data_IF_001866742783
#
_entry.id   IF_001866742783
#
_cell.length_a   1.000
_cell.length_b   1.000
_cell.length_c   1.000
_cell.angle_alpha   90.00
_cell.angle_beta   90.00
_cell.angle_gamma   90.00
#
_symmetry.space_group_name_H-M   'P 1'
#
loop_
_entity.id
_entity.type
_entity.pdbx_description
1 polymer ?
#
# COMPACT_ATOMS: atom_id res chain seq x y z
N UNK A 1 -1.90 32.78 -6.41
CA UNK A 1 -3.47 32.21 -6.69
C UNK A 1 -4.23 31.93 -5.33
N UNK A 2 -4.80 32.87 -5.08
CA UNK A 2 -6.04 33.33 -4.42
C UNK A 2 -6.95 32.32 -4.59
N UNK A 3 -6.82 30.89 -4.01
CA UNK A 3 -8.35 29.71 -4.24
C UNK A 3 -9.74 30.42 -3.22
N UNK A 4 -10.48 30.61 -4.07
CA UNK A 4 -11.82 31.15 -3.43
C UNK A 4 -12.48 30.02 -3.03
N UNK A 5 -13.19 30.13 -1.05
CA UNK A 5 -13.52 28.67 -0.75
C UNK A 5 -14.80 28.02 -1.45
N UNK A 6 -15.23 28.74 -2.89
CA UNK A 6 -16.14 28.49 -4.00
C UNK A 6 -15.22 27.02 -4.21
N UNK A 7 -14.17 27.68 -4.66
CA UNK A 7 -13.47 26.66 -5.95
C UNK A 7 -13.62 25.57 -4.98
N UNK A 8 -12.46 25.75 -3.80
CA UNK A 8 -11.90 24.28 -2.79
C UNK A 8 -13.38 23.44 -2.47
N UNK A 9 -14.28 24.35 -2.36
CA UNK A 9 -15.64 23.06 -2.00
C UNK A 9 -15.89 22.74 -3.06
N UNK A 10 -16.03 23.09 -4.27
CA UNK A 10 -16.49 22.36 -5.72
C UNK A 10 -15.20 21.19 -5.94
N UNK A 11 -14.05 21.30 -5.74
CA UNK A 11 -12.67 20.29 -5.76
C UNK A 11 -13.03 19.01 -4.88
N UNK A 12 -13.41 19.68 -3.19
CA UNK A 12 -13.76 18.63 -2.88
C UNK A 12 -15.28 17.96 -2.50
N UNK A 13 -16.24 18.58 -3.34
CA UNK A 13 -17.34 18.18 -3.71
C UNK A 13 -16.95 17.42 -5.12
N UNK A 14 -16.30 17.26 -6.13
CA UNK A 14 -15.90 16.45 -7.28
C UNK A 14 -14.97 15.31 -6.47
N UNK A 15 -14.06 15.70 -5.68
CA UNK A 15 -13.01 14.76 -5.74
C UNK A 15 -13.83 13.74 -4.72
N UNK A 16 -14.95 14.24 -4.00
CA UNK A 16 -16.00 13.13 -3.20
C UNK A 16 -16.80 12.72 -3.81
N UNK A 17 -17.31 13.11 -4.71
CA UNK A 17 -17.86 12.22 -5.74
C UNK A 17 -17.29 11.13 -6.82
N UNK A 18 -16.36 11.72 -6.99
CA UNK A 18 -15.54 10.48 -7.94
C UNK A 18 -14.44 9.61 -7.23
N UNK A 19 -14.75 9.79 -5.43
CA UNK A 19 -14.05 8.92 -4.42
C UNK A 19 -15.29 8.07 -4.47
N UNK A 20 -16.48 8.48 -4.26
CA UNK A 20 -17.62 7.70 -4.12
C UNK A 20 -18.22 6.55 -5.19
N UNK A 21 -18.06 7.68 -6.74
CA UNK A 21 -18.26 6.61 -7.70
C UNK A 21 -16.86 5.48 -8.08
N UNK A 22 -15.46 5.69 -7.69
CA UNK A 22 -14.64 4.96 -7.58
C UNK A 22 -15.05 3.80 -6.24
N UNK A 23 -15.23 4.24 -5.39
CA UNK A 23 -15.64 3.38 -4.35
C UNK A 23 -17.04 2.26 -3.98
N UNK A 24 -17.84 2.94 -4.57
CA UNK A 24 -19.10 2.57 -4.71
C UNK A 24 -19.63 1.48 -5.74
N UNK A 25 -19.34 3.36 -7.38
CA UNK A 25 -20.08 2.54 -8.23
C UNK A 25 -19.52 1.40 -9.18
N UNK A 26 -17.66 1.39 -9.22
CA UNK A 26 -17.15 0.73 -9.82
C UNK A 26 -17.16 -0.60 -9.41
N UNK A 27 -17.08 -0.92 -8.65
CA UNK A 27 -16.49 -2.03 -7.81
C UNK A 27 -18.15 -2.84 -7.53
N UNK A 28 -19.32 -1.99 -7.75
CA UNK A 28 -20.51 -2.75 -7.65
C UNK A 28 -20.66 -3.10 -9.12
N UNK A 29 -20.25 -2.53 -9.85
CA UNK A 29 -20.28 -2.97 -11.29
C UNK A 29 -19.58 -3.85 -11.67
N UNK A 30 -18.36 -4.34 -11.70
CA UNK A 30 -17.38 -5.04 -11.86
C UNK A 30 -17.72 -6.40 -10.75
N UNK A 31 -18.29 -6.44 -9.86
CA UNK A 31 -18.90 -7.29 -8.48
C UNK A 31 -20.40 -7.88 -9.66
N UNK A 32 -21.23 -7.25 -9.93
CA UNK A 32 -22.44 -7.31 -11.07
C UNK A 32 -21.63 -8.30 -12.27
N UNK A 33 -21.02 -7.62 -12.69
CA UNK A 33 -20.26 -8.35 -13.89
C UNK A 33 -19.39 -9.94 -13.72
N UNK A 34 -18.90 -9.91 -12.71
CA UNK A 34 -18.28 -11.11 -12.09
C UNK A 34 -19.04 -11.79 -11.38
N UNK A 35 -20.43 -11.51 -10.83
CA UNK A 35 -21.27 -12.46 -10.91
C UNK A 35 -22.26 -13.29 -11.67
N UNK A 36 -22.36 -12.33 -12.43
CA UNK A 36 -23.07 -13.08 -14.10
C UNK A 36 -22.08 -13.81 -14.71
N UNK A 37 -20.80 -13.84 -14.57
CA UNK A 37 -19.99 -15.00 -15.40
C UNK A 37 -20.57 -16.32 -14.23
N UNK A 38 -20.62 -16.16 -13.30
CA UNK A 38 -20.78 -17.83 -12.64
C UNK A 38 -21.96 -18.15 -13.21
N UNK A 39 -22.97 -17.96 -13.91
CA UNK A 39 -23.82 -18.15 -14.54
C UNK A 39 -23.84 -18.97 -16.10
N UNK A 40 -22.95 -18.94 -16.65
CA UNK A 40 -22.31 -19.57 -17.75
C UNK A 40 -22.41 -21.12 -17.77
N UNK A 41 -22.28 -22.02 -16.80
CA UNK A 41 -22.46 -23.27 -16.29
C UNK A 41 -23.31 -23.88 -16.39
N UNK A 42 -23.44 -24.18 -17.68
CA UNK A 42 -24.90 -24.85 -17.81
C UNK A 42 -24.69 -26.61 -16.76
N UNK A 43 -26.22 -26.25 -16.07
CA UNK A 43 -26.62 -27.98 -15.71
C UNK A 43 -27.19 -28.22 -13.52
N UNK A 44 -28.14 -28.70 -13.68
CA UNK A 44 -29.02 -28.77 -12.80
C UNK A 44 -28.31 -28.51 -11.26
N UNK A 45 -29.67 -28.08 -10.65
CA UNK A 45 -29.66 -28.35 -8.78
C UNK A 45 -28.98 -29.30 -8.07
N UNK A 46 -28.87 -29.10 -6.32
CA UNK A 46 -28.08 -29.61 -5.81
C UNK A 46 -26.43 -29.61 -5.47
N UNK A 47 -25.72 -28.38 -5.92
CA UNK A 47 -24.41 -27.79 -5.09
C UNK A 47 -24.69 -26.26 -5.25
N UNK A 48 -24.51 -25.57 -4.13
CA UNK A 48 -24.39 -24.13 -3.89
C UNK A 48 -23.42 -24.03 -3.70
N UNK A 49 -22.36 -24.22 -4.67
CA UNK A 49 -21.23 -23.45 -4.79
C UNK A 49 -20.55 -21.96 -4.59
N UNK A 50 -20.61 -21.53 -3.73
CA UNK A 50 -20.74 -20.07 -3.23
C UNK A 50 -19.38 -20.04 -3.59
N UNK A 51 -18.76 -19.48 -5.06
CA UNK A 51 -17.95 -19.34 -5.25
C UNK A 51 -17.35 -17.89 -5.13
N UNK A 52 -16.50 -17.59 -4.69
CA UNK A 52 -15.52 -16.07 -4.41
C UNK A 52 -15.27 -15.80 -5.55
N UNK A 53 -14.81 -14.23 -5.36
CA UNK A 53 -14.55 -13.40 -6.46
C UNK A 53 -13.19 -13.80 -7.31
N UNK A 54 -13.48 -14.69 -8.18
CA UNK A 54 -11.84 -14.92 -9.19
C UNK A 54 -11.45 -14.11 -10.02
N UNK A 55 -12.02 -12.84 -10.30
CA UNK A 55 -11.24 -11.64 -11.22
C UNK A 55 -10.43 -11.13 -9.53
N UNK A 56 -10.01 -11.63 -8.58
CA UNK A 56 -8.98 -11.07 -7.81
C UNK A 56 -8.17 -12.05 -7.32
N UNK A 57 -8.62 -13.13 -7.66
CA UNK A 57 -7.28 -14.11 -7.58
C UNK A 57 -6.12 -14.06 -7.37
N UNK A 58 -5.67 -13.04 -8.71
CA UNK A 58 -4.40 -12.91 -9.54
C UNK A 58 -3.79 -11.89 -8.40
N UNK A 59 -4.15 -11.10 -7.63
CA UNK A 59 -3.80 -10.19 -6.31
C UNK A 59 -3.02 -11.11 -5.06
N UNK A 60 -3.51 -12.47 -5.07
CA UNK A 60 -2.88 -13.11 -4.11
C UNK A 60 -2.73 -12.62 -2.21
N UNK A 61 -3.45 -12.15 -2.35
CA UNK A 61 -4.37 -11.48 -1.15
C UNK A 61 -4.73 -12.87 0.35
N UNK A 62 -3.67 -12.78 0.92
CA UNK A 62 -3.92 -14.10 2.11
C UNK A 62 -4.28 -13.69 3.28
N UNK A 63 -5.26 -14.21 4.21
CA UNK A 63 -5.31 -13.91 5.82
C UNK A 63 -3.94 -15.14 6.74
N UNK A 64 -4.15 -14.93 8.16
CA UNK A 64 -3.27 -15.63 8.54
C UNK A 64 -3.23 -17.26 8.64
N UNK A 65 -4.74 -17.65 8.28
CA UNK A 65 -5.18 -18.85 8.02
C UNK A 65 -4.73 -19.50 6.48
N UNK A 66 -3.50 -18.41 5.79
CA UNK A 66 -3.98 -19.05 4.29
C UNK A 66 -5.10 -19.14 3.36
N UNK A 67 -5.70 -18.89 3.63
CA UNK A 67 -7.04 -18.52 3.19
C UNK A 67 -6.91 -17.27 1.90
N UNK A 68 -7.14 -17.67 0.96
CA UNK A 68 -7.24 -16.21 -0.69
C UNK A 68 -8.37 -15.16 0.55
N UNK A 69 -8.29 -14.22 0.47
CA UNK A 69 -9.79 -13.31 0.55
C UNK A 69 -10.36 -13.42 -1.00
N UNK A 70 -9.88 -13.35 -2.08
CA UNK A 70 -11.09 -13.54 -3.23
C UNK A 70 -11.58 -15.16 -3.13
N UNK A 71 -11.65 -16.10 -2.23
CA UNK A 71 -12.11 -17.40 -1.91
C UNK A 71 -13.74 -16.70 -0.65
N UNK A 72 -13.52 -15.78 -0.19
CA UNK A 72 -14.67 -15.40 0.27
C UNK A 72 -16.05 -15.42 -0.14
N UNK A 73 -16.58 -15.60 0.27
CA UNK A 73 -18.40 -15.56 -0.09
C UNK A 73 -19.13 -15.14 1.77
N UNK A 74 -20.10 -14.43 1.08
CA UNK A 74 -21.76 -14.32 2.49
C UNK A 74 -22.35 -16.22 2.46
N UNK A 75 -22.68 -16.31 3.67
CA UNK A 75 -23.57 -17.53 4.05
C UNK A 75 -24.58 -16.71 3.78
N UNK A 76 -25.75 -16.79 2.71
CA UNK A 76 -27.09 -16.77 2.86
C UNK A 76 -27.63 -17.62 2.39
N UNK A 77 -28.99 -17.86 3.28
CA UNK A 77 -30.98 -18.65 2.63
C UNK A 77 -30.75 -18.00 1.36
N UNK A 78 -30.66 -19.22 0.59
CA UNK A 78 -31.00 -18.38 -0.55
C UNK A 78 -32.61 -19.44 -0.99
N UNK A 79 -33.84 -17.91 -0.97
CA UNK A 79 -34.84 -18.58 -0.47
C UNK A 79 -35.21 -19.34 -1.66
N UNK A 80 -36.00 -20.39 -1.62
CA UNK A 80 -36.90 -21.18 -2.69
C UNK A 80 -37.64 -20.06 -3.92
N UNK A 81 -37.74 -20.54 -4.97
CA UNK A 81 -38.68 -19.98 -6.22
C UNK A 81 -39.98 -19.31 -5.74
N UNK A 82 -40.53 -19.70 -4.48
CA UNK A 82 -41.73 -19.43 -3.98
C UNK A 82 -41.48 -18.68 -2.75
N UNK A 83 -40.41 -17.76 -2.63
CA UNK A 83 -40.25 -16.77 -1.57
C UNK A 83 -39.31 -15.66 -2.45
N UNK A 84 -40.05 -14.70 -3.33
CA UNK A 84 -39.23 -13.56 -4.35
C UNK A 84 -38.48 -12.86 -3.01
N UNK A 85 -39.00 -12.25 -2.43
CA UNK A 85 -38.58 -11.43 -1.55
C UNK A 85 -37.17 -11.63 -0.99
N UNK A 86 -37.20 -12.69 -0.47
CA UNK A 86 -35.40 -13.60 -0.12
C UNK A 86 -34.35 -13.44 -0.94
N UNK A 87 -34.89 -13.85 -2.35
CA UNK A 87 -34.15 -14.26 -3.67
C UNK A 87 -33.79 -12.40 -4.11
N UNK A 88 -34.55 -11.63 -3.63
CA UNK A 88 -34.18 -10.03 -4.24
C UNK A 88 -33.59 -9.55 -3.28
N UNK A 89 -33.45 -9.97 -1.79
CA UNK A 89 -32.22 -9.56 -0.83
C UNK A 89 -31.24 -10.27 -0.86
N UNK A 90 -30.97 -11.33 -1.41
CA UNK A 90 -30.01 -12.11 -0.94
C UNK A 90 -29.37 -11.72 -2.94
N UNK A 91 -29.85 -10.86 -3.22
CA UNK A 91 -29.14 -10.73 -4.82
C UNK A 91 -28.50 -9.33 -4.31
N UNK A 92 -29.12 -8.21 -3.67
CA UNK A 92 -28.33 -7.02 -3.23
C UNK A 92 -27.47 -7.56 -2.21
N UNK A 93 -27.39 -8.27 -1.39
CA UNK A 93 -26.39 -8.77 -0.50
C UNK A 93 -25.10 -9.27 -1.27
N UNK A 94 -25.37 -10.36 -2.05
CA UNK A 94 -24.22 -10.73 -2.99
C UNK A 94 -23.56 -9.31 -3.58
N UNK A 95 -24.27 -8.50 -4.06
CA UNK A 95 -23.70 -7.58 -4.90
C UNK A 95 -22.87 -6.33 -4.42
N UNK A 96 -23.17 -6.30 -3.30
CA UNK A 96 -23.18 -5.35 -2.18
C UNK A 96 -21.64 -5.89 -1.33
N UNK A 97 -21.64 -7.43 -1.06
CA UNK A 97 -20.51 -8.20 -1.06
C UNK A 97 -19.46 -8.32 -1.83
N UNK A 98 -19.99 -8.18 -2.48
CA UNK A 98 -18.44 -8.30 -4.24
C UNK A 98 -18.29 -6.91 -4.38
N UNK A 99 -18.86 -6.02 -4.49
CA UNK A 99 -18.16 -4.67 -4.42
C UNK A 99 -17.39 -4.22 -3.20
N UNK A 100 -17.54 -5.15 -1.71
CA UNK A 100 -16.53 -4.85 -0.67
C UNK A 100 -15.78 -5.52 -0.67
N UNK A 101 -15.69 -6.88 -1.36
CA UNK A 101 -14.34 -7.61 -1.45
C UNK A 101 -13.53 -7.03 -2.64
N UNK A 102 -14.08 -6.37 -3.86
CA UNK A 102 -12.93 -5.89 -4.52
C UNK A 102 -12.27 -4.63 -4.02
N UNK A 103 -13.05 -3.85 -3.31
CA UNK A 103 -12.67 -2.71 -2.41
C UNK A 103 -11.30 -2.93 -1.73
N UNK A 104 -11.85 -4.17 -0.89
CA UNK A 104 -10.54 -4.16 0.46
C UNK A 104 -9.86 -4.97 -0.19
N UNK A 105 -9.99 -6.08 -1.40
CA UNK A 105 -8.93 -6.63 -1.67
C UNK A 105 -7.56 -6.10 -2.42
N UNK A 106 -8.86 -5.28 -3.20
CA UNK A 106 -7.87 -3.91 -4.22
C UNK A 106 -6.87 -3.00 -2.71
N UNK A 107 -7.62 -2.89 -2.26
CA UNK A 107 -6.65 -1.99 -0.90
C UNK A 107 -5.51 -2.36 -0.33
N UNK A 108 -6.51 -3.51 0.13
CA UNK A 108 -4.53 -4.60 0.74
C UNK A 108 -3.50 -4.63 0.00
N UNK A 109 -4.21 -5.60 -1.29
CA UNK A 109 -3.07 -5.60 -2.45
C UNK A 109 -2.33 -4.51 -2.82
N UNK A 110 -2.82 -2.99 -2.60
CA UNK A 110 -2.10 -1.67 -2.97
C UNK A 110 -0.99 -1.65 -2.08
N UNK A 111 -1.54 -1.86 -0.48
CA UNK A 111 -1.06 -1.69 0.87
C UNK A 111 0.42 -2.56 0.38
N UNK A 112 0.22 -3.80 0.48
CA UNK A 112 1.41 -5.04 0.43
C UNK A 112 2.32 -4.71 -0.34
N UNK A 113 1.94 -4.05 -1.94
CA UNK A 113 2.15 -3.79 -3.08
C UNK A 113 3.59 -2.50 -2.73
N UNK A 114 2.45 -1.69 -2.06
CA UNK A 114 3.76 -0.09 -1.65
C UNK A 114 4.47 -0.75 -0.39
N UNK A 115 4.59 -1.50 -0.04
CA UNK A 115 5.68 -1.79 1.12
C UNK A 115 6.85 -3.23 0.76
N UNK A 116 6.62 -3.60 -0.29
CA UNK A 116 6.97 -4.61 -1.26
C UNK A 116 8.07 -4.06 -1.66
N UNK A 117 8.17 -3.28 -1.89
CA UNK A 117 8.74 -2.13 -3.32
C UNK A 117 9.24 -2.48 -4.74
N UNK A 118 8.51 -3.44 -4.49
CA UNK A 118 8.27 -4.45 -5.97
C UNK A 118 7.78 -3.38 -7.40
N UNK A 119 6.95 -2.28 -7.04
CA UNK A 119 7.05 -1.34 -7.83
C UNK A 119 8.18 -0.48 -7.84
N UNK A 120 8.86 -0.43 -7.04
CA UNK A 120 10.31 0.27 -7.39
C UNK A 120 11.42 -0.53 -8.29
N UNK A 121 11.37 -1.74 -8.53
CA UNK A 121 11.84 -2.97 -9.63
C UNK A 121 11.22 -2.58 -10.77
N UNK A 122 9.98 -2.19 -10.93
CA UNK A 122 9.48 -2.15 -11.82
C UNK A 122 10.21 -0.77 -12.57
N UNK A 123 10.26 0.44 -12.09
CA UNK A 123 10.57 1.79 -12.46
C UNK A 123 12.50 2.12 -12.32
N UNK A 124 12.99 0.84 -11.32
CA UNK A 124 14.22 1.51 -11.26
C UNK A 124 15.38 0.96 -12.46
N UNK A 125 14.82 0.08 -13.15
CA UNK A 125 15.86 -0.59 -14.17
C UNK A 125 16.19 0.80 -15.10
N UNK A 126 14.80 0.78 -15.84
CA UNK A 126 14.89 2.21 -16.87
C UNK A 126 15.16 3.43 -16.47
N UNK A 127 15.19 3.77 -14.86
CA UNK A 127 15.74 5.17 -14.45
C UNK A 127 17.36 5.17 -14.36
N UNK A 128 17.52 4.01 -14.00
CA UNK A 128 19.22 3.53 -13.78
C UNK A 128 19.48 3.99 -15.16
N UNK A 129 19.02 3.19 -16.31
CA UNK A 129 19.52 3.38 -17.67
C UNK A 129 19.78 4.60 -18.13
N UNK A 130 18.32 5.37 -17.66
CA UNK A 130 18.56 7.06 -18.28
C UNK A 130 19.53 7.77 -17.44
N UNK A 131 19.54 7.26 -16.15
CA UNK A 131 20.71 8.14 -15.11
C UNK A 131 21.99 7.66 -16.09
N UNK A 132 22.79 6.46 -16.46
CA UNK A 132 23.43 6.19 -16.81
C UNK A 132 24.23 6.91 -18.02
N UNK A 133 22.95 7.20 -18.77
CA UNK A 133 23.10 7.63 -19.79
C UNK A 133 23.38 8.91 -19.91
N UNK A 134 22.31 9.48 -19.16
CA UNK A 134 22.55 11.01 -18.63
C UNK A 134 24.18 11.28 -18.52
N UNK A 135 24.42 10.53 -17.36
CA UNK A 135 25.65 10.80 -16.65
C UNK A 135 26.71 11.04 -17.72
N UNK A 136 26.48 9.65 -18.87
CA UNK A 136 27.57 9.42 -20.05
C UNK A 136 28.10 10.85 -20.79
N UNK A 137 26.94 11.53 -20.86
CA UNK A 137 26.86 12.89 -21.65
C UNK A 137 27.30 13.82 -21.47
N UNK A 138 26.62 13.96 -19.55
CA UNK A 138 27.23 15.37 -18.98
C UNK A 138 28.82 15.36 -17.88
N UNK A 139 28.73 14.15 -17.32
CA UNK A 139 30.31 13.72 -16.54
C UNK A 139 31.44 13.86 -17.65
N UNK A 140 31.99 14.32 -18.57
CA UNK A 140 32.70 14.41 -19.36
C UNK A 140 33.86 15.06 -18.73
N UNK A 141 35.37 14.31 -19.07
CA UNK A 141 36.42 14.88 -18.04
C UNK A 141 36.36 16.61 -18.55
N UNK A 142 36.05 16.71 -19.65
CA UNK A 142 36.29 17.98 -20.17
C UNK A 142 35.04 19.62 -19.39
N UNK A 143 33.89 18.34 -19.02
CA UNK A 143 32.64 19.14 -18.30
C UNK A 143 33.66 19.33 -16.42
N UNK A 144 33.89 18.63 -16.07
CA UNK A 144 34.56 18.48 -15.27
C UNK A 144 35.76 19.23 -15.12
N UNK A 145 36.54 19.43 -15.73
CA UNK A 145 38.02 20.66 -15.91
C UNK A 145 37.48 21.79 -15.76
N UNK A 146 36.44 21.81 -17.04
CA UNK A 146 35.89 23.37 -16.87
C UNK A 146 35.23 24.23 -15.77
N UNK A 147 34.51 22.92 -15.03
CA UNK A 147 33.60 23.28 -13.79
C UNK A 147 35.03 23.46 -12.03
N UNK A 148 35.58 22.65 -12.35
CA UNK A 148 36.62 22.72 -11.74
C UNK A 148 37.30 24.19 -11.59
N UNK A 149 37.76 24.36 -12.98
CA UNK A 149 38.70 25.83 -13.42
C UNK A 149 37.57 27.14 -12.97
N UNK A 150 35.74 26.71 -13.37
CA UNK A 150 35.39 28.28 -12.65
C UNK A 150 35.61 28.35 -11.25
N UNK A 151 34.93 27.18 -10.53
CA UNK A 151 35.39 26.93 -8.79
C UNK A 151 36.65 27.56 -8.30
N UNK A 152 37.84 27.05 -9.28
CA UNK A 152 38.58 27.75 -8.63
C UNK A 152 39.09 29.52 -8.79
N UNK A 153 38.40 29.71 -9.75
CA UNK A 153 38.57 31.35 -10.14
C UNK A 153 37.73 31.84 -8.77
N UNK A 154 36.71 31.72 -8.48
CA UNK A 154 36.04 31.63 -7.45
C UNK A 154 36.79 31.71 -5.83
N UNK A 155 37.89 30.90 -5.79
CA UNK A 155 38.42 30.54 -4.94
C UNK A 155 39.72 31.74 -4.90
N UNK A 156 40.21 31.96 -5.80
CA UNK A 156 41.22 32.95 -6.25
C UNK A 156 40.76 34.45 -5.74
N UNK A 157 39.63 34.46 -6.17
CA UNK A 157 38.71 36.09 -6.11
C UNK A 157 38.75 36.11 -4.77
N UNK A 158 38.19 35.17 -3.78
CA UNK A 158 37.87 35.47 -2.31
C UNK A 158 39.36 35.29 -1.80
N UNK A 159 40.04 34.91 -2.03
CA UNK A 159 41.55 35.22 -1.97
C UNK A 159 42.29 36.21 -1.70
N UNK A 160 41.61 36.96 -2.79
CA UNK A 160 42.30 38.21 -3.56
C UNK A 160 41.40 39.40 -2.39
N UNK A 161 40.12 39.34 -2.11
CA UNK A 161 39.35 40.01 -1.74
C UNK A 161 39.47 39.81 -0.06
N UNK A 162 40.62 39.18 0.48
CA UNK A 162 40.66 38.67 2.06
C UNK A 162 39.65 38.36 2.77
N UNK A 163 38.72 37.56 1.68
CA UNK A 163 37.71 36.82 2.69
C UNK A 163 38.35 35.40 3.02
N UNK A 164 39.58 34.73 3.49
CA UNK A 164 40.04 33.12 3.50
C UNK A 164 39.13 32.52 3.92
N UNK A 165 37.96 32.51 5.28
CA UNK A 165 37.03 31.77 5.59
C UNK A 165 36.36 31.01 4.17
N UNK A 166 35.96 31.79 3.65
CA UNK A 166 34.90 31.82 2.39
C UNK A 166 35.59 30.38 1.22
N UNK A 167 37.21 30.82 1.20
CA UNK A 167 37.68 30.40 0.30
C UNK A 167 38.11 28.83 0.77
N UNK A 168 38.52 28.79 1.62
CA UNK A 168 38.71 28.03 2.65
C UNK A 168 37.36 26.88 2.33
N UNK A 169 35.97 26.86 2.74
CA UNK A 169 34.89 26.89 2.54
C UNK A 169 34.54 26.26 0.98
N UNK A 170 35.36 27.25 -0.07
CA UNK A 170 34.59 26.55 -1.29
C UNK A 170 35.79 25.27 -1.50
N UNK A 171 37.36 25.42 -1.48
CA UNK A 171 38.13 24.43 -1.85
C UNK A 171 37.43 23.03 -0.69
N UNK A 172 37.06 23.07 0.57
CA UNK A 172 37.01 22.54 1.28
C UNK A 172 35.53 21.40 0.19
N UNK A 173 34.71 22.10 0.13
CA UNK A 173 33.24 21.80 -0.91
C UNK A 173 33.29 21.30 -2.27
N UNK A 174 34.69 21.66 -2.94
CA UNK A 174 35.18 21.35 -4.46
C UNK A 174 35.74 19.83 -3.96
N UNK A 175 36.28 19.95 -3.14
CA UNK A 175 37.17 18.32 -2.80
C UNK A 175 36.18 17.56 -2.44
N UNK A 176 35.14 17.69 -1.71
CA UNK A 176 34.14 16.74 -1.12
C UNK A 176 33.47 16.26 -2.55
N UNK A 177 32.81 17.17 -3.47
CA UNK A 177 32.48 16.70 -4.46
C UNK A 177 32.90 16.29 -5.53
N UNK A 178 34.24 16.20 -5.55
CA UNK A 178 35.25 15.51 -6.58
C UNK A 178 35.29 14.02 -5.88
N UNK A 179 35.29 13.43 -4.61
CA UNK A 179 35.40 12.37 -3.99
C UNK A 179 34.19 12.02 -3.87
N UNK A 180 32.99 12.41 -3.56
CA UNK A 180 31.34 12.08 -2.95
C UNK A 180 30.98 12.21 -5.12
N UNK A 181 31.23 13.05 -5.42
CA UNK A 181 30.78 13.23 -7.04
C UNK A 181 31.36 11.69 -7.98
N UNK A 182 32.64 11.43 -7.81
CA UNK A 182 33.33 10.08 -8.52
C UNK A 182 32.30 8.99 -7.97
N UNK A 183 32.28 8.46 -7.12
CA UNK A 183 31.70 7.82 -6.18
C UNK A 183 30.14 7.56 -6.89
N UNK A 184 28.88 8.65 -6.74
CA UNK A 184 28.04 8.55 -7.14
C UNK A 184 27.56 8.57 -8.46
N UNK A 185 28.55 9.33 -9.65
CA UNK A 185 28.55 9.29 -11.17
C UNK A 185 28.82 7.57 -11.61
N UNK A 186 29.77 6.90 -11.04
CA UNK A 186 30.12 5.58 -11.22
C UNK A 186 28.83 4.82 -11.28
N UNK A 187 28.03 5.09 -10.37
CA UNK A 187 26.64 3.97 -10.31
C UNK A 187 25.33 5.32 -9.77
N UNK A 188 25.41 5.49 -11.22
CA UNK A 188 24.52 7.10 -10.83
C UNK A 188 22.89 6.22 -10.29
N UNK A 189 22.08 6.64 -9.42
CA UNK A 189 21.24 6.38 -8.16
C UNK A 189 21.06 4.59 -7.85
N UNK A 190 22.56 4.00 -8.12
CA UNK A 190 22.54 2.95 -7.48
C UNK A 190 22.79 2.76 -5.78
N UNK A 191 23.24 4.16 -5.07
CA UNK A 191 22.91 4.72 -3.76
C UNK A 191 21.43 4.41 -3.40
N UNK A 192 20.56 4.97 -4.14
CA UNK A 192 19.09 5.04 -3.92
C UNK A 192 18.13 4.05 -4.31
N UNK A 193 18.35 3.28 -5.33
CA UNK A 193 17.61 2.41 -6.09
C UNK A 193 17.97 1.31 -6.16
N UNK A 194 19.19 1.49 -4.89
CA UNK A 194 20.29 -0.47 -4.43
C UNK A 194 19.24 -1.33 -3.92
N UNK A 195 19.74 -2.80 -3.84
CA UNK A 195 19.14 -3.78 -3.19
C UNK A 195 19.37 -3.03 -1.83
N UNK A 196 20.48 -2.84 -1.56
CA UNK A 196 21.22 -2.02 -0.56
C UNK A 196 20.71 -0.62 -0.68
N UNK A 197 20.12 -0.03 -1.33
CA UNK A 197 20.06 1.63 -1.48
C UNK A 197 19.48 2.54 0.21
N UNK A 198 19.31 3.23 0.12
CA UNK A 198 18.74 4.19 0.99
C UNK A 198 17.47 4.05 0.69
N UNK A 199 16.73 3.54 0.09
CA UNK A 199 15.29 3.49 0.29
C UNK A 199 14.87 2.40 0.66
N UNK A 200 15.81 1.17 -0.02
CA UNK A 200 15.74 -0.15 0.76
C UNK A 200 16.02 -0.33 2.21
N UNK A 201 17.37 0.80 2.21
CA UNK A 201 17.61 0.64 4.31
C UNK A 201 16.49 1.12 5.15
N UNK A 202 16.00 2.36 4.13
CA UNK A 202 14.83 3.12 5.08
C UNK A 202 13.47 2.13 4.97
N UNK A 203 12.96 1.55 4.15
CA UNK A 203 11.95 0.87 4.58
C UNK A 203 12.31 -0.41 5.71
N UNK A 204 13.27 -1.37 5.38
CA UNK A 204 14.10 -1.96 6.41
C UNK A 204 13.81 -2.21 7.83
N UNK A 205 14.33 -0.43 7.89
CA UNK A 205 14.30 -0.15 9.66
C UNK A 205 12.56 0.67 9.52
N UNK A 206 11.89 0.75 8.94
CA UNK A 206 10.38 1.30 9.20
C UNK A 206 9.79 -0.33 9.85
N UNK A 207 9.88 -1.36 9.20
CA UNK A 207 9.42 -2.65 8.80
C UNK A 207 10.05 -3.01 10.14
N UNK A 208 11.23 -2.94 10.60
CA UNK A 208 11.77 -3.70 11.46
C UNK A 208 11.57 -2.88 13.05
N UNK A 209 11.31 -1.69 13.19
CA UNK A 209 10.38 -0.72 14.09
C UNK A 209 8.85 -0.97 14.37
N UNK A 210 7.97 -1.32 13.20
CA UNK A 210 7.23 -1.98 13.11
C UNK A 210 6.77 -3.04 14.14
N UNK A 211 7.59 -4.29 13.34
CA UNK A 211 7.32 -5.50 13.73
C UNK A 211 7.95 -5.62 15.04
N UNK A 212 9.12 -4.64 16.01
CA UNK A 212 9.18 -4.89 17.24
C UNK A 212 7.97 -4.54 17.81
N UNK A 213 7.21 -3.34 17.16
CA UNK A 213 6.09 -2.58 18.32
C UNK A 213 4.76 -4.00 18.32
N UNK A 214 5.19 -4.88 17.01
CA UNK A 214 4.04 -6.01 17.05
C UNK A 214 4.63 -7.42 17.55
N UNK A 215 5.62 -7.43 18.31
CA UNK A 215 6.38 -8.35 19.09
C UNK A 215 7.16 -9.33 18.21
N UNK A 216 7.19 -8.82 17.00
CA UNK A 216 7.90 -9.76 15.88
C UNK A 216 9.10 -9.20 15.65
N UNK A 217 10.22 -9.18 16.53
CA UNK A 217 11.58 -8.55 16.63
C UNK A 217 12.67 -9.22 15.65
N UNK A 218 12.90 -10.60 15.48
CA UNK A 218 13.51 -11.01 14.87
C UNK A 218 13.34 -12.10 13.32
N UNK A 219 12.48 -10.67 12.54
CA UNK A 219 11.79 -11.13 11.35
C UNK A 219 12.53 -11.02 10.10
N UNK A 220 12.50 -11.15 8.75
CA UNK A 220 13.33 -10.99 7.89
C UNK A 220 12.15 -9.95 6.92
N UNK A 221 12.93 -8.52 6.56
CA UNK A 221 11.92 -8.11 5.99
C UNK A 221 10.98 -8.56 5.14
N UNK A 222 10.94 -9.12 4.53
CA UNK A 222 10.40 -9.83 3.78
C UNK A 222 8.84 -10.52 4.15
N UNK A 223 9.32 -11.27 5.25
CA UNK A 223 8.28 -12.01 5.80
C UNK A 223 7.67 -10.75 6.84
N UNK A 224 7.99 -9.70 7.19
CA UNK A 224 7.23 -8.32 7.70
C UNK A 224 6.56 -8.03 6.58
N UNK A 225 6.90 -8.10 5.52
CA UNK A 225 5.54 -7.10 4.54
C UNK A 225 4.56 -8.35 4.70
N UNK A 226 4.97 -9.65 4.38
CA UNK A 226 3.78 -10.68 3.97
C UNK A 226 3.15 -10.85 5.54
N UNK A 227 3.64 -10.28 6.52
CA UNK A 227 3.26 -10.67 8.07
C UNK A 227 2.52 -8.95 8.49
N UNK A 228 2.42 -7.88 7.50
CA UNK A 228 1.71 -6.86 7.88
C UNK A 228 0.55 -7.13 6.61
N UNK A 229 0.83 -7.69 5.48
CA UNK A 229 -0.50 -7.78 4.37
C UNK A 229 -1.38 -8.83 4.68
N UNK A 230 -0.80 -9.62 5.72
CA UNK A 230 -1.84 -10.81 6.62
C UNK A 230 -2.59 -10.03 7.47
N UNK A 231 -1.99 -9.52 8.42
CA UNK A 231 -2.80 -8.34 9.44
C UNK A 231 -3.55 -7.84 9.27
N UNK A 232 -3.50 -7.05 7.69
CA UNK A 232 -4.43 -6.51 7.34
C UNK A 232 -5.42 -7.49 6.50
N UNK A 233 -5.55 -8.41 6.03
CA UNK A 233 -6.48 -9.36 5.39
C UNK A 233 -7.38 -9.60 6.92
N UNK A 234 -6.61 -10.24 7.78
CA UNK A 234 -7.17 -10.60 9.40
C UNK A 234 -8.28 -9.49 9.55
N UNK A 235 -7.30 -8.44 9.92
CA UNK A 235 -8.67 -7.12 10.10
C UNK A 235 -10.10 -6.50 9.91
N UNK A 236 -9.25 -6.47 8.26
CA UNK A 236 -9.92 -5.42 7.26
C UNK A 236 -10.86 -6.28 6.49
N UNK A 237 -10.71 -7.72 6.43
CA UNK A 237 -11.15 -8.55 5.40
C UNK A 237 -12.52 -10.26 6.20
N UNK A 238 -11.27 -10.44 7.06
CA UNK A 238 -11.65 -11.65 8.05
C UNK A 238 -12.75 -11.39 8.82
N UNK A 239 -12.44 -10.31 9.98
CA UNK A 239 -13.39 -10.32 10.92
C UNK A 239 -14.64 -9.87 10.51
N UNK A 240 -14.44 -8.74 9.88
CA UNK A 240 -15.64 -7.89 9.45
C UNK A 240 -16.77 -8.64 8.31
N UNK A 241 -16.33 -10.11 7.58
CA UNK A 241 -16.98 -10.97 6.93
C UNK A 241 -17.52 -11.86 8.35
N UNK A 242 -16.98 -12.30 9.07
CA UNK A 242 -17.63 -13.09 10.17
C UNK A 242 -18.69 -12.35 11.19
N UNK A 243 -18.41 -11.01 11.25
CA UNK A 243 -19.36 -10.06 11.80
C UNK A 243 -20.51 -9.89 10.85
N UNK A 244 -19.80 -9.94 10.08
CA UNK A 244 -21.27 -10.00 8.50
C UNK A 244 -22.27 -10.94 8.77
N UNK A 245 -21.31 -12.04 8.59
CA UNK A 245 -22.19 -13.86 8.25
C UNK A 245 -22.62 -14.27 9.33
N UNK A 246 -22.42 -14.02 10.97
CA UNK A 246 -22.28 -14.39 12.06
C UNK A 246 -23.00 -13.51 13.18
N UNK A 247 -23.07 -12.12 12.92
CA UNK A 247 -23.06 -11.18 14.37
C UNK A 247 -21.88 -11.24 14.96
N UNK A 248 -20.75 -11.27 14.71
CA UNK A 248 -19.49 -11.95 15.95
C UNK A 248 -18.45 -12.55 15.40
N UNK A 249 -17.12 -12.68 15.70
CA UNK A 249 -16.22 -13.23 14.81
C UNK A 249 -16.14 -14.08 15.77
N UNK A 250 -15.80 -15.80 15.06
CA UNK A 250 -15.61 -16.89 15.49
C UNK A 250 -14.46 -17.76 15.41
N UNK A 251 -13.10 -16.49 15.43
CA UNK A 251 -11.61 -16.65 15.06
C UNK A 251 -11.18 -16.79 16.55
N UNK A 252 -12.00 -16.54 17.65
CA UNK A 252 -11.58 -16.66 19.26
C UNK A 252 -11.70 -17.78 19.26
N UNK A 253 -12.06 -18.86 18.67
CA UNK A 253 -12.31 -20.21 19.60
C UNK A 253 -11.20 -21.00 18.28
N UNK A 254 -9.84 -21.79 18.42
CA UNK A 254 -9.10 -22.18 17.34
C UNK A 254 -9.64 -22.99 16.44
N UNK A 255 -10.67 -23.85 17.08
CA UNK A 255 -11.36 -24.95 16.64
C UNK A 255 -12.60 -24.18 15.24
N UNK A 256 -13.23 -23.04 16.27
CA UNK A 256 -14.07 -22.40 15.11
C UNK A 256 -12.75 -21.64 14.05
N UNK A 257 -12.24 -21.16 14.18
CA UNK A 257 -11.14 -20.50 12.99
C UNK A 257 -10.42 -21.38 12.40
N UNK A 258 -10.57 -22.68 12.62
CA UNK A 258 -9.77 -23.68 11.74
C UNK A 258 -11.12 -24.23 10.52
N UNK A 259 -12.16 -24.38 11.22
CA UNK A 259 -13.54 -24.88 10.98
C UNK A 259 -14.37 -23.76 9.73
N UNK A 260 -13.56 -22.17 9.84
CA UNK A 260 -14.42 -21.71 9.34
C UNK A 260 -13.51 -21.36 7.77
N UNK A 261 -12.32 -21.41 8.10
CA UNK A 261 -11.40 -21.41 7.09
C UNK A 261 -11.39 -22.98 5.71
N UNK A 262 -11.86 -23.63 6.27
CA UNK A 262 -11.69 -24.66 5.73
C UNK A 262 -13.46 -25.02 5.34
N UNK A 263 -14.10 -24.23 5.61
CA UNK A 263 -15.45 -23.71 5.15
C UNK A 263 -15.75 -22.70 3.65
N UNK A 264 -14.72 -21.98 4.07
CA UNK A 264 -14.12 -20.99 2.55
C UNK A 264 -13.90 -21.27 1.79
N UNK A 265 -12.38 -22.52 1.87
CA UNK A 265 -11.94 -22.79 1.18
C UNK A 265 -12.36 -23.99 0.54
N UNK A 266 -13.62 -24.62 0.91
CA UNK A 266 -14.53 -25.86 0.16
C UNK A 266 -15.74 -24.98 -0.48
N UNK A 267 -15.66 -23.24 -0.59
CA UNK A 267 -16.78 -23.27 -1.45
C UNK A 267 -18.19 -23.47 -1.15
N UNK A 268 -18.27 -24.06 -0.33
CA UNK A 268 -19.69 -24.85 0.56
C UNK A 268 -20.51 -24.00 1.54
N UNK A 269 -21.48 -23.54 1.23
CA UNK A 269 -21.71 -22.87 2.57
C UNK A 269 -22.75 -23.52 3.67
N UNK A 270 -22.94 -25.09 3.14
CA UNK A 270 -23.20 -25.79 3.99
C UNK A 270 -22.54 -26.54 5.02
N UNK A 271 -21.15 -26.83 4.16
CA UNK A 271 -20.14 -27.48 5.07
C UNK A 271 -19.59 -26.31 5.91
N UNK A 272 -19.28 -24.88 5.64
CA UNK A 272 -19.27 -23.77 6.46
C UNK A 272 -20.14 -23.30 7.38
N UNK A 273 -21.07 -23.48 7.28
CA UNK A 273 -22.32 -23.75 8.51
C UNK A 273 -22.30 -25.11 9.43
N UNK A 274 -22.34 -25.83 8.77
CA UNK A 274 -22.11 -27.21 9.52
C UNK A 274 -20.71 -27.43 10.37
N UNK A 275 -19.43 -26.80 10.39
CA UNK A 275 -18.64 -26.38 10.97
C UNK A 275 -18.81 -25.40 11.98
N UNK A 276 -19.46 -24.50 12.21
CA UNK A 276 -19.81 -23.72 12.73
C UNK A 276 -20.38 -24.26 14.31
N UNK A 277 -21.60 -25.27 13.97
CA UNK A 277 -22.00 -26.50 14.68
C UNK A 277 -21.19 -27.35 15.12
N UNK A 278 -20.06 -27.85 14.65
CA UNK A 278 -19.69 -28.92 15.21
C UNK A 278 -18.39 -28.46 16.36
N UNK A 279 -17.56 -26.92 16.00
CA UNK A 279 -17.13 -26.24 16.85
C UNK A 279 -17.71 -25.56 18.48
N UNK A 280 -19.00 -25.46 18.13
CA UNK A 280 -19.65 -25.54 19.36
C UNK A 280 -20.38 -24.02 19.32
N UNK A 281 -20.52 -23.23 18.24
CA UNK A 281 -20.86 -21.72 18.08
C UNK A 281 -22.66 -22.26 17.67
N UNK A 282 -23.25 -22.43 18.23
CA UNK A 282 -24.96 -22.43 17.85
C UNK A 282 -25.08 -21.09 17.61
N UNK A 283 -24.78 -20.08 18.03
CA UNK A 283 -25.33 -18.72 17.81
C UNK A 283 -25.00 -18.21 16.05
N UNK A 284 -23.44 -18.76 15.63
CA UNK A 284 -22.95 -18.44 14.72
C UNK A 284 -23.58 -19.32 13.02
N UNK A 285 -24.12 -20.87 13.93
CA UNK A 285 -24.92 -21.56 12.86
C UNK A 285 -26.19 -21.05 12.86
N UNK A 286 -27.02 -20.84 13.92
CA UNK A 286 -28.68 -20.12 13.81
C UNK A 286 -28.45 -18.13 13.11
N UNK A 287 -27.60 -17.63 13.43
CA UNK A 287 -27.60 -16.44 12.25
C UNK A 287 -26.98 -16.81 10.64
N UNK A 288 -26.64 -17.92 9.85
CA UNK A 288 -26.43 -18.28 9.18
C UNK A 288 -26.85 -19.09 8.60
N UNK A 289 -28.42 -19.23 9.43
CA UNK A 289 -29.97 -19.91 8.90
C UNK A 289 -30.96 -18.92 8.41
N UNK A 290 -30.44 -17.53 8.72
CA UNK A 290 -31.31 -16.41 8.29
C UNK A 290 -31.07 -15.39 7.65
N UNK A 291 -31.62 -14.71 6.26
CA UNK A 291 -30.96 -13.60 5.56
C UNK A 291 -32.33 -12.70 6.05
N UNK A 292 -31.60 -11.86 6.34
CA UNK A 292 -32.07 -10.74 7.21
C UNK A 292 -32.36 -9.27 6.58
N UNK A 293 -33.47 -8.31 6.35
CA UNK A 293 -33.07 -6.59 6.05
C UNK A 293 -31.65 -6.28 6.70
N UNK A 294 -31.85 -6.24 7.91
CA UNK A 294 -30.49 -5.99 8.62
C UNK A 294 -29.83 -6.02 8.71
N UNK A 295 -28.98 -7.47 7.62
CA UNK A 295 -28.13 -7.07 7.40
C UNK A 295 -27.20 -6.65 6.30
N UNK A 296 -28.38 -6.01 5.67
CA UNK A 296 -27.90 -4.96 4.40
C UNK A 296 -27.68 -3.69 5.01
N UNK A 297 -27.91 -3.17 6.08
CA UNK A 297 -28.04 -2.34 7.29
C UNK A 297 -26.66 -2.13 7.49
N UNK A 298 -26.20 -3.42 8.15
CA UNK A 298 -24.78 -3.94 8.68
C UNK A 298 -23.68 -4.01 7.91
N UNK A 299 -23.95 -4.47 6.57
CA UNK A 299 -23.25 -4.49 5.43
C UNK A 299 -23.10 -3.15 4.85
N UNK A 300 -23.89 -2.25 4.91
CA UNK A 300 -23.47 -1.07 4.54
C UNK A 300 -22.51 -0.32 5.49
N UNK A 301 -23.01 -0.30 6.78
CA UNK A 301 -22.10 0.35 7.36
C UNK A 301 -21.31 -0.34 8.00
N UNK A 302 -20.47 -1.78 7.87
CA UNK A 302 -19.12 -2.43 7.82
C UNK A 302 -18.89 -1.61 6.41
N UNK A 303 -19.43 -1.38 5.25
CA UNK A 303 -18.81 -0.35 3.95
C UNK A 303 -17.96 0.69 4.05
N UNK A 304 -18.72 1.36 4.97
CA UNK A 304 -18.48 2.89 4.71
C UNK A 304 -17.73 2.84 6.03
N UNK A 305 -17.78 2.30 6.84
CA UNK A 305 -16.73 2.25 8.07
C UNK A 305 -15.44 1.50 7.95
N UNK A 306 -15.49 0.25 7.01
CA UNK A 306 -14.01 -0.24 6.66
C UNK A 306 -13.66 0.85 5.44
N UNK A 307 -14.48 1.53 4.65
CA UNK A 307 -13.93 2.68 3.77
C UNK A 307 -13.26 3.69 3.85
N UNK A 308 -13.39 4.27 5.38
CA UNK A 308 -13.16 5.40 5.91
C UNK A 308 -11.58 4.80 6.35
N UNK A 309 -11.27 3.61 6.87
CA UNK A 309 -10.61 3.20 7.46
C UNK A 309 -9.56 2.96 6.80
N UNK A 310 -9.75 2.27 5.87
CA UNK A 310 -8.69 1.57 4.64
C UNK A 310 -8.41 2.75 3.63
N UNK A 311 -9.31 4.19 3.29
CA UNK A 311 -8.53 5.26 2.79
C UNK A 311 -7.77 5.96 3.30
N UNK A 312 -7.30 5.90 4.68
CA UNK A 312 -6.43 6.47 5.37
C UNK A 312 -4.83 5.09 5.15
N UNK A 313 -5.43 4.00 5.50
CA UNK A 313 -4.62 3.35 5.10
C UNK A 313 -3.82 3.21 3.62
N UNK A 314 -4.30 3.49 2.72
CA UNK A 314 -4.29 4.04 1.14
C UNK A 314 -3.58 5.33 1.08
N UNK A 315 -3.98 6.04 1.94
CA UNK A 315 -3.24 7.40 1.83
C UNK A 315 -1.93 7.27 2.45
N UNK A 316 -1.34 6.06 3.54
CA UNK A 316 -0.07 6.48 3.87
C UNK A 316 0.57 5.63 3.11
N UNK A 317 -0.31 4.55 2.57
CA UNK A 317 0.86 3.48 1.33
C UNK A 317 0.75 4.55 0.02
N UNK A 318 0.69 5.54 -0.52
CA UNK A 318 0.38 6.11 -1.34
C UNK A 318 1.64 7.70 -0.72
N UNK A 319 1.52 7.92 0.24
CA UNK A 319 2.80 8.86 0.79
C UNK A 319 4.15 7.90 0.58
N UNK A 320 4.12 6.85 1.34
CA UNK A 320 5.83 5.64 0.61
C UNK A 320 5.85 6.14 -0.53
N UNK A 321 5.13 6.00 -1.45
CA UNK A 321 5.57 5.57 -2.90
C UNK A 321 5.63 6.87 -3.64
N UNK A 322 4.91 8.09 -2.88
CA UNK A 322 5.84 9.33 -3.45
C UNK A 322 6.82 9.96 -2.62
N UNK A 323 7.04 9.53 -1.78
CA UNK A 323 8.29 9.67 -1.37
C UNK A 323 9.78 9.12 -1.42
N UNK A 324 9.45 7.43 -2.25
CA UNK A 324 10.25 7.49 -3.33
C UNK A 324 10.59 7.84 -4.49
N UNK A 325 9.43 8.29 -5.33
CA UNK A 325 9.62 8.98 -6.32
C UNK A 325 10.10 10.28 -5.82
N UNK A 326 9.76 10.77 -4.59
CA UNK A 326 10.98 12.35 -4.29
C UNK A 326 12.62 12.00 -4.13
N UNK A 327 12.86 10.81 -3.57
CA UNK A 327 14.26 10.54 -3.22
C UNK A 327 14.74 10.39 -4.72
N UNK A 328 14.31 9.71 -5.36
CA UNK A 328 14.41 9.31 -6.73
C UNK A 328 14.54 10.33 -7.60
N UNK A 329 13.83 11.29 -7.40
CA UNK A 329 13.62 12.81 -8.66
C UNK A 329 14.73 13.54 -8.03
N UNK A 330 14.94 13.75 -6.42
CA UNK A 330 16.55 14.38 -6.45
C UNK A 330 17.46 13.80 -6.28
N UNK A 331 17.60 12.50 -6.29
CA UNK A 331 19.24 11.62 -6.60
C UNK A 331 19.25 12.11 -8.25
N UNK A 332 18.38 11.85 -8.83
CA UNK A 332 18.46 12.34 -10.43
C UNK A 332 19.15 13.55 -10.60
N UNK A 333 18.19 14.68 -10.03
CA UNK A 333 18.84 16.16 -10.07
C UNK A 333 20.15 16.34 -9.81
N UNK A 334 20.58 15.80 -8.37
CA UNK A 334 22.03 15.83 -7.46
C UNK A 334 23.37 15.16 -8.78
N UNK A 335 22.67 14.53 -10.42
CA UNK A 335 23.51 14.03 -10.97
C UNK A 335 24.09 15.24 -11.88
N UNK A 336 23.41 16.37 -11.97
CA UNK A 336 23.92 17.96 -12.63
C UNK A 336 24.73 18.55 -11.85
N UNK A 337 24.39 18.44 -10.55
CA UNK A 337 25.19 18.99 -9.19
C UNK A 337 26.52 18.19 -8.82
N UNK A 338 26.88 16.79 -9.32
CA UNK A 338 28.02 16.05 -9.00
C UNK A 338 28.82 16.78 -10.25
N UNK A 339 28.20 16.41 -11.81
CA UNK A 339 28.81 16.53 -13.16
C UNK A 339 29.42 17.79 -13.18
N UNK A 340 28.89 19.22 -12.39
CA UNK A 340 29.47 20.66 -13.09
C UNK A 340 29.03 21.44 -11.81
N UNK A 341 27.87 21.36 -10.80
CA UNK A 341 27.08 22.66 -10.39
C UNK A 341 27.96 22.65 -8.77
N UNK A 342 28.53 21.71 -8.48
CA UNK A 342 28.86 21.29 -7.06
C UNK A 342 29.90 22.18 -7.10
N UNK A 343 30.96 22.03 -8.35
CA UNK A 343 32.50 22.69 -8.40
C UNK A 343 32.11 24.79 -8.17
N UNK A 344 31.06 25.04 -8.57
CA UNK A 344 30.96 26.62 -9.01
C UNK A 344 30.05 26.58 -8.05
N UNK A 345 30.69 28.31 -6.92
CA UNK A 345 30.35 28.83 -6.10
C UNK A 345 29.12 29.32 -6.24
N UNK A 346 28.02 29.30 -5.29
CA UNK A 346 26.74 29.83 -5.27
C UNK A 346 25.32 29.31 -5.72
N UNK A 347 24.79 29.09 -6.15
CA UNK A 347 22.96 28.85 -6.40
C UNK A 347 23.16 27.70 -6.92
N UNK A 348 24.04 27.31 -8.03
CA UNK A 348 24.30 25.69 -8.52
C UNK A 348 24.58 24.73 -7.74
N UNK A 349 26.00 25.01 -6.77
CA UNK A 349 26.65 24.01 -5.54
C UNK A 349 25.25 24.04 -4.38
N UNK A 350 24.50 25.17 -4.31
CA UNK A 350 23.25 25.16 -3.20
C UNK A 350 22.53 24.24 -3.91
N UNK A 351 22.23 24.53 -4.91
CA UNK A 351 21.28 23.17 -6.18
C UNK A 351 21.52 21.60 -5.55
N UNK A 352 22.88 21.22 -5.51
CA UNK A 352 23.15 20.37 -5.14
C UNK A 352 23.20 19.72 -3.71
N UNK A 353 23.73 20.47 -2.83
CA UNK A 353 23.15 20.76 -1.44
C UNK A 353 21.67 19.92 -1.06
N UNK A 354 20.59 21.03 -1.76
CA UNK A 354 19.44 20.76 -1.89
C UNK A 354 18.69 19.33 -1.92
N UNK A 355 19.06 19.19 -3.22
CA UNK A 355 19.08 17.76 -3.90
C UNK A 355 19.62 16.66 -2.78
N UNK A 356 20.87 16.78 -2.58
CA UNK A 356 21.27 15.61 -1.67
C UNK A 356 20.43 15.49 -0.24
N UNK A 357 20.35 16.60 0.45
CA UNK A 357 19.52 16.80 1.65
C UNK A 357 17.96 16.29 1.63
N UNK A 358 17.25 16.50 0.55
CA UNK A 358 16.05 16.28 0.04
C UNK A 358 15.49 15.03 -0.30
N UNK A 359 16.65 14.49 -1.16
CA UNK A 359 16.43 12.75 -1.24
C UNK A 359 16.50 11.99 0.13
N UNK A 360 17.87 12.29 1.18
CA UNK A 360 17.66 11.97 2.28
C UNK A 360 16.34 12.23 3.30
N UNK A 361 15.72 13.36 3.49
CA UNK A 361 14.59 14.04 4.18
C UNK A 361 13.29 12.68 3.27
N UNK A 362 13.52 12.78 1.91
CA UNK A 362 12.33 12.16 1.39
C UNK A 362 12.58 10.33 1.50
N UNK A 363 14.10 9.62 1.95
CA UNK A 363 14.26 8.18 2.42
C UNK A 363 13.19 8.50 3.60
N UNK A 364 13.90 9.30 4.55
CA UNK A 364 13.85 9.23 5.92
C UNK A 364 12.36 9.30 6.00
N UNK A 365 11.28 10.36 5.40
CA UNK A 365 9.69 10.23 5.61
C UNK A 365 9.15 9.09 4.65
N UNK A 366 9.56 8.04 4.02
CA UNK A 366 9.28 6.69 3.56
C UNK A 366 9.04 5.62 4.93
N UNK A 367 10.81 5.88 5.42
CA UNK A 367 10.88 5.06 7.10
C UNK A 367 9.50 5.66 7.81
N UNK A 368 9.65 6.78 8.15
CA UNK A 368 8.56 7.56 9.32
C UNK A 368 7.00 6.91 8.70
N UNK A 369 6.67 7.21 7.41
CA UNK A 369 5.41 6.29 7.09
C UNK A 369 4.93 5.04 7.04
N UNK A 370 6.00 4.10 7.04
CA UNK A 370 6.24 2.68 7.19
C UNK A 370 5.61 2.39 8.83
N UNK A 371 6.33 3.03 9.29
CA UNK A 371 6.46 2.90 10.77
C UNK A 371 5.08 3.12 11.32
N UNK A 372 4.71 3.99 10.79
CA UNK A 372 3.36 4.72 11.26
C UNK A 372 2.20 4.00 10.63
N UNK A 373 2.07 3.52 9.23
CA UNK A 373 1.56 2.30 9.05
C UNK A 373 1.27 0.95 9.92
N UNK A 374 2.47 0.85 10.33
CA UNK A 374 2.47 -0.74 11.55
C UNK A 374 1.88 -0.10 12.55
N UNK A 375 2.27 1.25 13.10
CA UNK A 375 1.46 1.27 14.60
C UNK A 375 -0.23 1.33 14.25
N UNK A 376 -0.42 1.69 12.98
CA UNK A 376 -1.69 1.56 12.68
C UNK A 376 -2.55 0.41 12.57
N UNK A 377 -1.74 -0.61 12.13
CA UNK A 377 -1.94 -1.94 12.24
C UNK A 377 -2.11 -2.48 13.33
N UNK A 378 -1.59 -2.10 14.64
CA UNK A 378 -1.69 -2.78 15.81
C UNK A 378 -2.82 -1.96 16.45
N UNK A 379 -2.99 -0.42 16.56
CA UNK A 379 -4.53 -0.24 16.91
C UNK A 379 -5.54 -0.60 16.41
N UNK A 380 -5.37 -0.96 14.75
CA UNK A 380 -6.61 -1.67 14.19
C UNK A 380 -6.98 -3.05 14.75
N UNK A 381 -6.07 -4.05 15.22
CA UNK A 381 -6.20 -5.29 15.68
C UNK A 381 -6.29 -5.08 17.42
N UNK A 382 -6.24 -4.19 18.04
CA UNK A 382 -6.31 -3.96 19.39
C UNK A 382 -7.95 -3.19 19.54
N UNK A 383 -8.26 -2.75 18.49
CA UNK A 383 -9.59 -1.97 17.75
C UNK A 383 -10.92 -3.27 18.10
N UNK A 384 -10.31 -3.54 17.02
CA UNK A 384 -11.23 -5.11 17.14
C UNK A 384 -11.45 -6.23 17.93
N UNK A 385 -10.39 -6.34 19.00
CA UNK A 385 -10.40 -7.15 19.91
C UNK A 385 -11.26 -6.33 20.59
N UNK A 386 -10.92 -5.00 21.48
CA UNK A 386 -11.88 -4.74 22.07
C UNK A 386 -13.59 -4.39 22.12
N UNK A 387 -13.83 -4.57 20.65
CA UNK A 387 -15.07 -4.27 20.55
C UNK A 387 -15.65 -5.50 20.02
N UNK A 388 -15.04 -6.65 20.35
CA UNK A 388 -15.46 -8.22 20.32
C UNK A 388 -15.74 -9.10 19.07
N UNK A 389 -14.88 -9.04 18.72
CA UNK A 389 -14.89 -9.39 17.26
C UNK A 389 -16.36 -10.25 17.26
#
# INVERSE_FOLDING_TARGET
MRWSAVSRRRWWAVWSAVVFVVLFVVPIAVGAVATAQTGSGTGAATDTTAGGNAGLSWMNVRDSSGVQVSNYFLVLDYGSLFRPGTTAISLVLNLEFAGWTVIVTTAIWLIGWALSFKWLNVVAAPLRGTAEALTGQIATPLMLVAAATIGAFFVAYFVVRGFYTRATMQVVTMLLVAIIGTLFLAEPLGEVLGPEGWLAQGRNVGLSVAAGLNGKSDTDPTMLVETMQTGLADNYARKPLQIWNFGHAVDGNPTCRSMWSAGINSGNEDRLRNGMKACGDGAAYEAAGHATAGQIGAGLMLLISGVVVLIFALYMGLRIITAGFQAVYHGFMAIFGFAAGGFIYGPTQTFLIRNVVDAFIAAGRMTIFTVFLGVYQLFMSDLFQQFGG
#
